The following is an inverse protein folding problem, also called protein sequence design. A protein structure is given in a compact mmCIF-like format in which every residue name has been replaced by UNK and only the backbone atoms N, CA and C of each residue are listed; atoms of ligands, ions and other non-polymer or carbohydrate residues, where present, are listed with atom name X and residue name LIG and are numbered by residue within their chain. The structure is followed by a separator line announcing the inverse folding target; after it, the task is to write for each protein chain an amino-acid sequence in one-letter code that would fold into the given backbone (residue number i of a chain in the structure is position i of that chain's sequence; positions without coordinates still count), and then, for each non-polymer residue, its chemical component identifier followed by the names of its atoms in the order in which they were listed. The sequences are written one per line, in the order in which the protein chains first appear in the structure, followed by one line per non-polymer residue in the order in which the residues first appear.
data_IF_270259765750
#
_entry.id   IF_270259765750
#
_cell.length_a   1.000
_cell.length_b   1.000
_cell.length_c   1.000
_cell.angle_alpha   90.00
_cell.angle_beta   90.00
_cell.angle_gamma   90.00
#
_symmetry.space_group_name_H-M   'P 1'
#
loop_
_entity.id
_entity.type
_entity.pdbx_description
1 polymer ?
#
# COMPACT_ATOMS: atom_id res chain seq x y z
N UNK A 1 -16.50 -18.20 2.15
CA UNK A 1 -16.03 -17.33 3.06
C UNK A 1 -17.25 -16.70 4.04
N UNK A 2 -17.36 -17.05 5.31
CA UNK A 2 -18.31 -16.08 5.75
C UNK A 2 -18.08 -14.26 5.88
N UNK A 3 -19.05 -14.14 5.27
CA UNK A 3 -19.07 -12.29 5.39
C UNK A 3 -19.31 -12.02 6.95
N UNK A 4 -18.69 -11.15 7.08
CA UNK A 4 -18.27 -10.60 8.32
C UNK A 4 -20.00 -9.83 8.32
N UNK A 5 -20.58 -9.71 9.40
CA UNK A 5 -21.85 -8.88 9.51
C UNK A 5 -21.65 -7.87 9.70
N UNK A 6 -20.77 -7.36 10.53
CA UNK A 6 -20.18 -6.18 11.25
C UNK A 6 -18.84 -5.92 10.88
N UNK A 7 -17.90 -5.15 10.08
CA UNK A 7 -16.39 -4.63 10.19
C UNK A 7 -16.17 -3.06 11.34
N UNK A 8 -15.41 -3.38 12.23
CA UNK A 8 -14.64 -2.31 12.70
C UNK A 8 -13.56 -1.95 12.34
N UNK A 9 -13.40 -0.78 11.78
CA UNK A 9 -12.38 -0.25 11.38
C UNK A 9 -11.82 0.93 12.65
N UNK A 10 -10.88 0.53 13.42
CA UNK A 10 -10.18 1.22 14.46
C UNK A 10 -9.25 1.94 14.14
N UNK A 11 -9.05 3.44 14.15
CA UNK A 11 -8.08 4.44 13.71
C UNK A 11 -6.40 3.74 15.07
N UNK A 12 -5.06 3.33 14.27
CA UNK A 12 -4.55 2.98 14.98
C UNK A 12 -3.32 4.21 14.42
N UNK A 13 -3.14 5.60 13.92
CA UNK A 13 -2.90 6.45 14.05
C UNK A 13 -2.34 7.05 15.10
N UNK A 14 -1.23 7.48 14.97
CA UNK A 14 -0.25 8.25 16.20
C UNK A 14 -0.96 9.17 17.35
N UNK A 15 -2.24 9.57 16.88
CA UNK A 15 -2.98 10.23 17.91
C UNK A 15 -3.56 9.97 18.65
N UNK A 16 -4.29 8.86 18.12
CA UNK A 16 -5.38 7.84 18.29
C UNK A 16 -4.08 6.78 19.39
N UNK A 17 -3.76 6.32 18.90
CA UNK A 17 -2.44 5.62 19.49
C UNK A 17 -1.76 6.33 20.97
N UNK A 18 -1.48 7.30 20.91
CA UNK A 18 -1.40 7.88 22.61
C UNK A 18 -2.78 8.11 23.39
N UNK A 19 -3.78 7.70 22.97
CA UNK A 19 -5.16 8.15 23.52
C UNK A 19 -5.58 6.43 24.15
N UNK A 20 -4.73 5.59 23.64
CA UNK A 20 -4.86 4.28 23.94
C UNK A 20 -5.98 3.37 22.87
N UNK A 21 -5.45 3.72 21.70
CA UNK A 21 -6.50 2.91 20.79
C UNK A 21 -6.15 1.39 20.86
N UNK A 22 -4.90 1.13 20.79
CA UNK A 22 -4.85 -0.31 21.22
C UNK A 22 -5.15 -0.97 22.43
N UNK A 23 -5.31 -0.40 23.12
CA UNK A 23 -6.18 -0.94 24.47
C UNK A 23 -7.26 -0.91 24.28
N UNK A 24 -7.87 0.00 23.58
CA UNK A 24 -9.36 -0.43 22.97
C UNK A 24 -9.90 -1.63 22.19
N UNK A 25 -9.15 -1.74 21.32
CA UNK A 25 -8.95 -2.42 19.93
C UNK A 25 -8.65 -4.06 20.68
N UNK A 26 -7.51 -4.17 22.07
CA UNK A 26 -7.30 -5.36 22.51
C UNK A 26 -8.82 -5.76 23.35
N UNK A 27 -9.39 -4.72 24.36
CA UNK A 27 -10.49 -5.01 25.09
C UNK A 27 -12.03 -5.64 24.18
N UNK A 28 -11.58 -4.79 22.91
CA UNK A 28 -13.20 -5.18 21.59
C UNK A 28 -12.93 -6.55 21.52
N UNK A 29 -11.39 -7.47 21.09
CA UNK A 29 -11.26 -8.24 20.53
C UNK A 29 -11.27 -9.27 21.71
N UNK A 30 -11.23 -9.51 23.12
CA UNK A 30 -11.46 -9.97 24.02
C UNK A 30 -13.06 -10.06 24.13
N UNK A 31 -13.90 -8.96 24.24
CA UNK A 31 -15.61 -9.03 24.13
C UNK A 31 -15.95 -9.74 23.02
N UNK A 32 -15.36 -9.69 22.04
CA UNK A 32 -16.07 -10.24 21.18
C UNK A 32 -16.36 -11.47 21.40
N UNK A 33 -15.31 -12.27 21.41
CA UNK A 33 -15.09 -14.00 21.80
C UNK A 33 -15.56 -14.22 23.45
N UNK A 34 -15.97 -13.58 24.42
CA UNK A 34 -16.93 -13.62 25.45
C UNK A 34 -18.17 -13.67 24.55
N UNK A 35 -18.84 -13.22 23.87
CA UNK A 35 -19.96 -12.94 23.08
C UNK A 35 -20.37 -14.04 21.91
N UNK A 36 -19.22 -14.65 21.72
CA UNK A 36 -19.36 -15.65 20.06
C UNK A 36 -19.35 -14.79 19.03
N UNK A 37 -19.05 -13.24 19.16
CA UNK A 37 -19.34 -12.74 17.82
C UNK A 37 -18.16 -12.76 16.87
N UNK A 38 -16.96 -13.25 17.35
CA UNK A 38 -15.28 -13.32 16.87
C UNK A 38 -15.27 -13.78 15.24
N UNK A 39 -16.73 -14.57 15.22
CA UNK A 39 -16.58 -14.97 13.92
C UNK A 39 -17.54 -14.23 12.94
N UNK A 40 -18.27 -13.06 13.18
CA UNK A 40 -19.39 -12.55 12.42
C UNK A 40 -19.05 -10.64 12.40
N UNK A 41 -18.14 -10.43 13.21
CA UNK A 41 -17.68 -9.09 13.53
C UNK A 41 -15.71 -9.03 13.00
N UNK A 42 -15.87 -8.37 12.27
CA UNK A 42 -14.25 -8.42 12.05
C UNK A 42 -13.60 -7.17 12.30
N UNK A 43 -12.14 -6.80 13.15
CA UNK A 43 -11.92 -5.84 13.15
C UNK A 43 -10.68 -5.43 12.79
N UNK A 44 -10.19 -4.48 11.85
CA UNK A 44 -9.56 -4.20 11.03
C UNK A 44 -9.24 -2.75 11.54
N UNK A 45 -7.68 -2.92 11.61
CA UNK A 45 -6.80 -1.30 12.07
C UNK A 45 -6.75 -0.24 10.63
N UNK A 46 -6.42 0.72 10.84
CA UNK A 46 -6.28 1.93 10.12
C UNK A 46 -5.29 2.37 10.47
N UNK A 47 -3.70 2.72 9.84
CA UNK A 47 -2.67 2.55 10.37
C UNK A 47 -3.50 4.30 9.83
N UNK A 48 -3.70 4.73 8.39
CA UNK A 48 -3.89 5.89 8.28
C UNK A 48 -4.84 6.29 8.98
N UNK A 49 -4.86 7.57 8.88
CA UNK A 49 -5.36 8.76 10.20
C UNK A 49 -6.83 8.85 9.24
N UNK A 50 -7.63 8.87 10.22
CA UNK A 50 -9.25 9.10 9.64
C UNK A 50 -9.61 10.43 9.83
N UNK A 51 -8.47 11.68 9.73
CA UNK A 51 -8.16 12.90 9.92
C UNK A 51 -9.16 13.41 11.35
N UNK A 52 -9.80 12.82 12.13
CA UNK A 52 -10.78 13.48 12.86
C UNK A 52 -10.28 12.77 14.17
N UNK A 53 -8.72 13.55 14.37
CA UNK A 53 -7.91 13.79 15.86
C UNK A 53 -8.92 14.26 16.75
N UNK A 54 -9.57 15.04 16.42
CA UNK A 54 -10.24 15.89 17.93
C UNK A 54 -11.53 14.64 18.85
N UNK A 55 -11.67 13.97 17.66
CA UNK A 55 -12.66 12.53 18.24
C UNK A 55 -11.72 11.63 18.82
N UNK A 56 -10.40 11.39 19.08
CA UNK A 56 -9.81 10.21 18.90
C UNK A 56 -9.47 9.54 20.88
N UNK A 57 -9.63 8.56 20.65
CA UNK A 57 -9.52 7.61 19.64
C UNK A 57 -10.52 7.36 19.09
N UNK A 58 -10.87 6.90 17.75
CA UNK A 58 -11.77 6.87 16.25
C UNK A 58 -12.58 5.53 16.46
N UNK A 59 -13.57 4.93 15.85
CA UNK A 59 -13.81 3.68 15.33
C UNK A 59 -15.10 3.69 14.65
N UNK A 60 -14.81 3.00 13.65
CA UNK A 60 -16.22 3.04 12.68
C UNK A 60 -16.95 1.94 12.47
N UNK A 61 -18.07 1.89 12.27
CA UNK A 61 -18.47 0.53 12.31
C UNK A 61 -18.66 0.34 10.21
N UNK A 62 -19.33 -1.08 10.18
CA UNK A 62 -19.57 -0.77 8.46
C UNK A 62 -20.84 -2.02 8.70
N UNK A 63 -21.87 -2.50 8.07
CA UNK A 63 -22.22 -1.71 7.44
C UNK A 63 -22.92 -0.27 7.66
N UNK A 64 -22.86 -0.47 8.68
CA UNK A 64 -24.43 0.42 9.53
C UNK A 64 -24.25 2.64 9.54
N UNK A 65 -22.25 2.61 8.76
CA UNK A 65 -21.95 4.01 8.57
C UNK A 65 -21.52 4.65 9.87
N UNK A 66 -21.21 3.88 11.10
CA UNK A 66 -21.39 4.77 12.58
C UNK A 66 -19.75 5.26 12.79
N UNK A 67 -19.32 6.32 13.39
CA UNK A 67 -18.25 7.08 13.91
C UNK A 67 -18.51 6.78 15.50
N UNK A 68 -17.86 6.26 16.20
CA UNK A 68 -17.75 6.39 17.47
C UNK A 68 -16.34 7.06 18.19
N UNK A 69 -16.40 8.22 18.83
CA UNK A 69 -15.72 9.14 18.65
C UNK A 69 -15.11 9.20 20.17
N UNK A 70 -13.69 9.66 20.46
CA UNK A 70 -13.41 9.68 22.39
C UNK A 70 -13.96 8.32 22.97
N UNK A 71 -13.65 7.47 22.07
CA UNK A 71 -14.13 5.33 22.91
C UNK A 71 -12.82 5.35 23.66
N UNK A 72 -13.35 4.84 25.08
CA UNK A 72 -12.43 4.58 26.09
C UNK A 72 -12.90 2.88 25.83
N UNK A 73 -11.69 1.75 27.30
CA UNK A 73 -11.63 0.85 27.24
C UNK A 73 -13.40 0.26 27.80
N UNK A 74 -13.68 1.39 28.97
CA UNK A 74 -14.96 1.27 29.58
C UNK A 74 -16.42 1.44 28.55
N UNK A 75 -16.50 2.03 27.55
CA UNK A 75 -17.16 1.57 26.21
C UNK A 75 -17.20 0.32 26.04
N UNK A 76 -16.11 -0.11 26.06
CA UNK A 76 -16.15 -1.25 24.63
C UNK A 76 -17.19 -2.52 25.46
N UNK A 77 -17.93 -2.42 26.44
CA UNK A 77 -18.80 -3.17 27.29
C UNK A 77 -20.18 -2.79 26.70
N UNK A 78 -20.73 -1.81 26.93
CA UNK A 78 -21.83 -1.25 25.94
C UNK A 78 -22.29 -1.66 24.70
N UNK A 79 -20.93 -1.03 23.90
CA UNK A 79 -20.93 -1.15 22.36
C UNK A 79 -20.98 -2.58 22.23
N UNK A 80 -20.33 -3.29 22.85
CA UNK A 80 -20.57 -4.83 22.07
C UNK A 80 -21.88 -5.30 22.44
N UNK A 81 -22.42 -5.17 23.48
CA UNK A 81 -23.92 -5.34 24.01
C UNK A 81 -25.26 -4.81 23.59
N UNK A 82 -24.78 -3.46 23.16
CA UNK A 82 -25.93 -2.81 22.51
C UNK A 82 -25.96 -2.50 21.15
N UNK A 83 -24.41 -2.40 20.57
CA UNK A 83 -24.73 -2.09 18.77
C UNK A 83 -24.44 -3.48 18.51
N UNK A 84 -23.58 -4.26 18.76
CA UNK A 84 -22.94 -5.52 17.68
C UNK A 84 -24.14 -6.57 18.33
N UNK A 85 -24.70 -6.48 19.62
CA UNK A 85 -25.64 -7.50 19.76
C UNK A 85 -26.96 -7.45 19.54
N UNK A 86 -27.09 -6.62 19.55
CA UNK A 86 -28.79 -5.68 19.88
C UNK A 86 -29.10 -4.88 18.72
N UNK A 87 -27.95 -4.45 18.13
CA UNK A 87 -28.49 -3.42 16.77
C UNK A 87 -28.45 -2.56 16.86
N UNK A 88 -28.74 -1.61 18.67
CA UNK A 88 -28.83 -0.57 19.14
C UNK A 88 -27.22 0.42 19.40
N UNK A 89 -27.35 1.06 18.34
CA UNK A 89 -26.25 2.12 18.28
C UNK A 89 -25.96 3.12 19.83
N UNK A 90 -24.94 3.16 20.04
CA UNK A 90 -24.55 3.91 21.26
C UNK A 90 -24.42 5.62 21.28
N UNK A 91 -25.98 5.92 21.06
CA UNK A 91 -25.93 7.88 20.91
C UNK A 91 -25.09 8.72 21.29
N UNK A 92 -24.46 8.38 22.72
CA UNK A 92 -23.76 9.12 23.52
C UNK A 92 -22.60 8.87 23.07
N UNK A 93 -21.66 8.09 22.16
CA UNK A 93 -20.42 8.13 21.54
C UNK A 93 -20.53 8.56 19.94
N UNK A 94 -21.69 8.63 19.60
CA UNK A 94 -22.14 9.15 18.17
C UNK A 94 -21.90 10.57 18.57
N UNK A 95 -20.99 11.27 17.60
CA UNK A 95 -21.04 12.72 17.15
C UNK A 95 -22.39 12.80 16.51
N UNK A 96 -23.37 13.54 16.90
CA UNK A 96 -24.67 14.23 16.53
C UNK A 96 -24.41 14.94 14.77
N UNK A 97 -23.87 15.72 15.14
CA UNK A 97 -22.61 16.90 14.30
C UNK A 97 -22.52 16.12 13.05
N UNK A 98 -22.26 14.17 12.88
CA UNK A 98 -21.19 13.84 11.89
C UNK A 98 -22.56 12.26 11.65
N UNK A 99 -23.08 12.67 10.76
CA UNK A 99 -23.53 11.18 9.79
C UNK A 99 -22.53 10.67 9.74
N UNK A 100 -22.42 9.09 9.84
CA UNK A 100 -21.26 8.70 9.50
C UNK A 100 -21.56 8.28 8.15
N UNK A 101 -22.76 8.15 7.54
CA UNK A 101 -22.37 8.07 5.84
C UNK A 101 -21.71 9.31 5.47
N UNK A 102 -22.56 10.42 5.93
CA UNK A 102 -21.80 12.23 5.91
C UNK A 102 -20.22 11.67 6.34
N UNK A 103 -19.60 11.13 7.42
CA UNK A 103 -18.03 10.75 8.15
C UNK A 103 -17.50 10.42 6.48
N UNK A 104 -18.21 9.05 6.62
CA UNK A 104 -17.54 8.65 5.14
C UNK A 104 -17.17 9.07 4.03
N UNK A 105 -18.38 9.87 3.50
CA UNK A 105 -18.88 10.47 2.61
C UNK A 105 -17.88 12.43 2.99
N UNK A 106 -17.64 12.55 4.53
CA UNK A 106 -16.53 13.61 4.49
C UNK A 106 -15.17 13.44 4.82
N UNK A 107 -14.80 11.61 4.81
CA UNK A 107 -13.12 11.40 4.84
C UNK A 107 -12.77 11.30 3.00
N UNK A 108 -14.14 11.25 2.25
CA UNK A 108 -13.89 11.50 0.98
C UNK A 108 -14.52 12.73 0.72
N UNK A 109 -14.55 13.67 1.31
CA UNK A 109 -15.20 14.86 1.44
C UNK A 109 -14.76 16.08 2.41
N UNK A 110 -14.42 15.61 3.56
CA UNK A 110 -14.17 16.49 4.43
C UNK A 110 -12.34 16.30 4.40
N UNK A 111 -11.59 15.32 3.20
CA UNK A 111 -10.62 16.82 3.20
C UNK A 111 -10.34 17.67 3.52
N UNK A 112 -10.25 18.49 4.35
CA UNK A 112 -9.39 20.07 4.07
C UNK A 112 -9.49 20.85 2.44
N UNK A 113 -9.70 19.70 1.53
CA UNK A 113 -9.18 19.56 0.44
C UNK A 113 -10.18 19.27 -0.75
N UNK A 114 -11.28 19.78 -0.54
CA UNK A 114 -12.61 19.43 -1.14
C UNK A 114 -12.05 20.24 -2.67
N UNK A 115 -12.42 19.15 -3.71
CA UNK A 115 -11.94 20.03 -4.56
C UNK A 115 -10.43 20.23 -5.20
N UNK A 116 -9.59 20.02 -4.52
CA UNK A 116 -8.08 20.15 -4.49
C UNK A 116 -6.88 18.32 -4.58
N UNK A 117 -8.01 17.59 -4.13
CA UNK A 117 -7.26 16.24 -4.39
C UNK A 117 -7.80 14.93 -4.69
N UNK A 118 -7.66 14.57 -5.65
CA UNK A 118 -7.73 12.89 -6.51
C UNK A 118 -7.04 12.01 -6.32
N UNK A 119 -7.29 11.34 -4.89
CA UNK A 119 -6.69 9.87 -4.25
C UNK A 119 -7.14 8.86 -5.53
N UNK A 120 -5.89 8.77 -6.63
CA UNK A 120 -5.71 8.12 -7.57
C UNK A 120 -4.66 6.96 -7.16
N UNK A 121 -3.77 7.40 -6.04
CA UNK A 121 -2.46 6.19 -6.41
C UNK A 121 -3.09 5.72 -4.61
N UNK A 122 -3.71 6.50 -3.28
CA UNK A 122 -4.44 6.19 -2.67
C UNK A 122 -5.67 5.73 -2.39
N UNK A 123 -6.42 5.30 -3.29
CA UNK A 123 -7.48 5.01 -3.16
C UNK A 123 -8.00 3.74 -2.81
N UNK A 124 -7.41 3.13 -2.86
CA UNK A 124 -7.55 1.89 -1.52
C UNK A 124 -7.40 2.10 -0.39
N UNK A 125 -5.84 2.80 0.13
CA UNK A 125 -5.85 3.22 1.45
C UNK A 125 -6.59 3.96 2.45
N UNK A 126 -7.02 3.26 3.61
CA UNK A 126 -8.09 3.28 4.62
C UNK A 126 -9.37 2.56 4.29
N UNK A 127 -9.39 2.21 2.96
CA UNK A 127 -11.01 0.89 2.57
C UNK A 127 -11.06 -0.27 2.49
N UNK A 128 -9.57 -0.65 2.03
CA UNK A 128 -8.93 -2.33 2.35
C UNK A 128 -8.49 -2.85 3.62
N UNK A 129 -8.11 -3.88 3.99
CA UNK A 129 -6.87 -4.63 4.75
C UNK A 129 -5.85 -4.65 3.96
N UNK A 130 -4.89 -4.01 4.25
CA UNK A 130 -3.61 -4.05 3.21
C UNK A 130 -3.02 -5.54 3.37
N UNK A 131 -3.15 -6.06 4.36
CA UNK A 131 -2.92 -7.11 4.31
C UNK A 131 -3.74 -8.62 3.84
N UNK A 132 -4.76 -8.11 3.02
CA UNK A 132 -5.88 -9.28 2.83
C UNK A 132 -5.42 -8.91 0.72
N UNK A 133 -4.65 -10.03 0.13
CA UNK A 133 -5.30 -9.84 -1.19
C UNK A 133 -6.59 -9.95 -1.85
N UNK A 134 -7.29 -10.55 -0.89
CA UNK A 134 -8.86 -10.98 -1.58
C UNK A 134 -9.86 -9.43 -1.85
N UNK A 135 -9.46 -8.63 -0.75
CA UNK A 135 -9.92 -7.69 -0.58
C UNK A 135 -9.09 -5.99 -1.79
N UNK A 136 -7.95 -6.81 -2.22
CA UNK A 136 -7.55 -5.83 -2.95
C UNK A 136 -7.81 -6.76 -4.60
N UNK A 137 -8.15 -7.60 -4.82
CA UNK A 137 -8.89 -7.75 -6.08
C UNK A 137 -10.46 -7.75 -5.99
N UNK A 138 -10.76 -7.83 -4.57
CA UNK A 138 -12.13 -7.29 -4.91
C UNK A 138 -12.31 -6.08 -5.22
N UNK A 139 -11.44 -4.95 -5.51
CA UNK A 139 -11.41 -3.91 -6.08
C UNK A 139 -10.59 -3.86 -6.86
N UNK A 140 -10.83 -4.17 -7.88
CA UNK A 140 -10.05 -4.63 -9.39
C UNK A 140 -8.09 -5.07 -9.03
N UNK A 141 -7.70 -5.07 -8.24
CA UNK A 141 -6.38 -5.56 -8.01
C UNK A 141 -5.75 -6.44 -8.86
N UNK A 142 -4.99 -6.27 -9.86
CA UNK A 142 -4.19 -7.27 -11.03
C UNK A 142 -5.17 -7.20 -11.37
N UNK A 143 -6.37 -6.23 -11.77
CA UNK A 143 -7.32 -6.77 -12.97
C UNK A 143 -6.18 -6.28 -14.31
N UNK A 144 -5.50 -4.89 -13.87
CA UNK A 144 -4.55 -4.45 -15.04
C UNK A 144 -3.39 -5.27 -15.35
N UNK A 145 -2.57 -6.30 -14.69
CA UNK A 145 -1.76 -7.02 -14.92
C UNK A 145 -2.21 -8.14 -16.16
N UNK A 146 -3.63 -8.09 -15.38
CA UNK A 146 -4.30 -9.63 -16.32
C UNK A 146 -4.35 -9.22 -17.63
N UNK A 147 -4.52 -8.28 -18.03
CA UNK A 147 -4.77 -7.63 -19.28
C UNK A 147 -3.82 -7.46 -19.82
N UNK A 148 -2.68 -6.77 -19.39
CA UNK A 148 -1.19 -6.27 -19.54
C UNK A 148 -0.44 -7.47 -20.48
N UNK A 149 -0.55 -8.48 -19.50
CA UNK A 149 0.13 -10.03 -19.66
C UNK A 149 -0.70 -10.69 -20.53
N UNK A 150 -1.77 -10.52 -20.92
CA UNK A 150 -2.38 -11.68 -21.64
C UNK A 150 -3.16 -11.15 -22.80
N UNK A 151 -3.04 -9.60 -23.22
CA UNK A 151 -3.98 -8.69 -23.83
C UNK A 151 -3.01 -8.14 -24.68
N UNK A 152 -2.10 -7.55 -23.90
CA UNK A 152 -0.83 -6.22 -24.78
C UNK A 152 0.12 -7.05 -25.15
N UNK A 153 0.72 -6.27 -25.75
CA UNK A 153 2.29 -6.61 -25.91
C UNK A 153 3.34 -5.99 -25.26
N UNK A 154 4.72 -6.23 -24.80
CA UNK A 154 5.48 -5.22 -23.85
C UNK A 154 5.47 -3.59 -24.40
N UNK A 155 5.47 -3.64 -25.55
CA UNK A 155 5.65 -1.92 -26.34
C UNK A 155 4.38 -1.43 -26.42
N UNK A 156 2.75 -1.46 -26.10
CA UNK A 156 1.84 -1.28 -26.21
C UNK A 156 1.97 -0.57 -24.69
N UNK A 157 2.35 -1.55 -23.94
CA UNK A 157 2.46 -1.32 -22.27
C UNK A 157 3.52 0.01 -22.51
N UNK A 158 4.80 0.55 -22.86
CA UNK A 158 5.45 1.19 -23.08
C UNK A 158 4.69 2.60 -23.31
N UNK A 159 4.17 2.27 -24.63
CA UNK A 159 3.42 3.63 -25.71
C UNK A 159 2.20 4.15 -24.59
N UNK A 160 1.34 2.87 -23.81
CA UNK A 160 0.30 3.71 -22.80
C UNK A 160 0.55 4.33 -21.71
N UNK A 161 2.13 4.16 -21.20
CA UNK A 161 2.50 4.88 -20.13
C UNK A 161 3.37 5.89 -20.69
N UNK A 162 3.41 6.19 -21.57
CA UNK A 162 3.93 7.38 -22.31
C UNK A 162 2.84 8.43 -22.66
N UNK A 163 2.06 7.95 -23.20
CA UNK A 163 0.92 8.78 -23.67
C UNK A 163 0.06 9.42 -22.32
N UNK A 164 0.08 8.44 -21.13
CA UNK A 164 -0.29 8.86 -19.88
C UNK A 164 0.16 10.30 -18.84
N UNK A 165 1.39 11.01 -19.96
CA UNK A 165 2.35 11.83 -19.00
C UNK A 165 2.56 11.66 -18.06
N UNK A 166 3.10 10.45 -17.79
CA UNK A 166 3.22 10.11 -16.17
C UNK A 166 4.89 10.51 -16.02
N UNK A 167 5.31 11.16 -14.67
CA UNK A 167 6.42 11.95 -14.64
C UNK A 167 6.89 10.99 -13.68
N UNK A 168 8.17 10.73 -13.40
CA UNK A 168 8.88 10.23 -12.12
C UNK A 168 8.32 11.11 -10.59
N UNK A 169 8.03 10.48 -9.84
CA UNK A 169 7.42 11.03 -8.48
C UNK A 169 8.60 11.43 -7.26
N UNK A 170 9.74 10.76 -7.26
CA UNK A 170 11.21 11.22 -6.62
C UNK A 170 11.57 12.03 -6.70
N UNK A 171 10.66 13.36 -7.34
CA UNK A 171 11.20 14.46 -7.42
C UNK A 171 11.90 15.32 -8.66
N UNK A 172 12.64 14.06 -9.25
CA UNK A 172 13.54 14.21 -10.77
C UNK A 172 12.57 14.84 -11.72
N UNK A 173 11.51 14.27 -11.62
CA UNK A 173 10.07 14.22 -12.94
C UNK A 173 10.47 14.00 -14.43
N UNK A 174 11.53 13.06 -14.62
CA UNK A 174 12.18 12.29 -15.77
C UNK A 174 10.64 11.60 -16.52
N UNK A 175 10.45 12.07 -17.67
CA UNK A 175 8.80 10.92 -18.32
C UNK A 175 9.05 9.69 -17.91
N UNK A 176 8.02 8.79 -17.19
CA UNK A 176 8.36 7.35 -17.11
C UNK A 176 8.46 6.41 -18.22
N UNK A 177 7.34 6.66 -19.15
CA UNK A 177 7.21 6.26 -20.41
C UNK A 177 8.65 6.05 -21.14
N UNK A 178 9.42 7.26 -21.23
CA UNK A 178 10.80 7.44 -21.76
C UNK A 178 11.73 6.62 -21.36
N UNK A 179 12.10 6.58 -19.66
CA UNK A 179 12.85 6.32 -19.18
C UNK A 179 12.19 4.43 -19.49
N UNK A 180 10.97 3.67 -19.28
CA UNK A 180 10.78 2.58 -19.69
C UNK A 180 11.50 1.84 -20.89
N UNK A 181 10.83 2.86 -21.97
CA UNK A 181 11.48 2.74 -23.41
C UNK A 181 12.79 2.86 -23.42
N UNK A 182 13.73 3.77 -22.95
CA UNK A 182 15.36 3.29 -22.73
C UNK A 182 15.64 1.75 -22.61
N UNK A 183 14.86 1.71 -21.28
CA UNK A 183 15.50 0.08 -20.26
C UNK A 183 14.91 -1.15 -21.60
N UNK A 184 13.58 -0.96 -22.12
CA UNK A 184 13.39 -1.80 -23.15
C UNK A 184 13.92 -1.95 -24.54
N UNK A 185 14.61 -0.89 -24.78
CA UNK A 185 15.37 -1.33 -26.20
C UNK A 185 16.94 -1.70 -25.62
N UNK A 186 17.07 -1.66 -24.42
CA UNK A 186 18.56 -1.80 -23.94
C UNK A 186 19.09 -3.43 -24.31
N UNK A 187 20.15 -3.45 -24.59
CA UNK A 187 20.68 -4.22 -24.88
C UNK A 187 21.25 -5.59 -23.70
N UNK A 188 20.59 -6.50 -23.57
CA UNK A 188 20.91 -7.62 -22.28
C UNK A 188 20.06 -8.53 -22.09
N UNK A 189 20.08 -9.89 -22.09
CA UNK A 189 19.61 -10.63 -21.79
C UNK A 189 18.60 -10.57 -20.46
N UNK A 190 19.38 -10.16 -19.27
CA UNK A 190 18.69 -9.31 -18.21
C UNK A 190 18.52 -7.87 -18.16
N UNK A 191 17.50 -8.07 -17.38
CA UNK A 191 16.92 -6.76 -16.80
C UNK A 191 16.77 -6.59 -15.68
N UNK A 192 16.41 -5.23 -15.08
CA UNK A 192 15.63 -5.42 -13.44
C UNK A 192 14.93 -3.99 -13.34
N UNK A 193 13.77 -4.43 -12.50
CA UNK A 193 13.01 -3.34 -12.13
C UNK A 193 13.40 -3.07 -10.73
N UNK A 194 13.41 -1.56 -10.05
CA UNK A 194 13.83 -1.82 -8.87
C UNK A 194 12.80 -0.61 -8.44
N UNK A 195 12.32 -0.92 -6.94
CA UNK A 195 11.29 0.53 -6.73
C UNK A 195 12.43 0.84 -5.57
N UNK A 196 12.42 2.04 -5.73
CA UNK A 196 13.04 3.03 -4.54
C UNK A 196 12.36 3.30 -3.46
N UNK A 197 12.42 2.69 -2.51
CA UNK A 197 11.18 3.46 -0.85
C UNK A 197 12.12 3.86 0.01
N UNK A 198 13.31 4.72 -0.62
CA UNK A 198 14.06 5.05 0.25
C UNK A 198 13.81 6.62 0.72
N UNK A 199 12.59 6.82 0.92
CA UNK A 199 11.52 8.31 1.21
C UNK A 199 12.65 9.02 2.75
N UNK A 200 14.18 9.38 2.41
CA UNK A 200 14.92 9.67 3.20
C UNK A 200 14.25 11.36 3.77
N UNK A 201 13.61 12.10 2.60
CA UNK A 201 13.48 13.38 2.60
C UNK A 201 12.75 13.64 4.28
N UNK A 202 13.06 14.75 5.19
CA UNK A 202 12.58 14.80 5.86
C UNK A 202 10.80 15.32 5.26
N UNK A 203 9.98 15.27 6.81
CA UNK A 203 8.06 15.64 6.38
C UNK A 203 7.94 15.04 4.65
N UNK A 204 8.67 13.90 4.08
CA UNK A 204 7.61 12.79 2.94
C UNK A 204 7.72 11.50 3.84
N UNK A 205 6.27 11.13 3.84
CA UNK A 205 5.51 10.41 3.97
C UNK A 205 4.40 9.44 2.79
N UNK A 206 4.87 9.93 1.87
CA UNK A 206 3.81 9.48 0.63
C UNK A 206 4.42 8.04 0.30
N UNK A 207 5.51 7.80 -0.07
CA UNK A 207 5.18 6.05 -0.45
C UNK A 207 5.39 4.86 0.77
N UNK A 208 5.58 5.28 2.35
CA UNK A 208 5.26 5.21 3.57
C UNK A 208 3.74 4.59 3.44
N UNK A 209 2.75 5.62 3.07
CA UNK A 209 1.40 5.29 2.82
C UNK A 209 1.11 4.08 2.20
N UNK A 210 1.51 4.10 0.99
CA UNK A 210 1.05 3.35 -0.61
C UNK A 210 2.05 1.91 0.28
N UNK A 211 3.11 1.84 0.56
CA UNK A 211 3.74 0.94 1.19
C UNK A 211 2.49 0.50 2.02
N UNK A 212 2.54 1.14 3.12
CA UNK A 212 1.71 0.34 4.59
C UNK A 212 -0.09 -0.09 4.05
N UNK A 213 -0.57 0.96 3.55
CA UNK A 213 -2.09 1.13 2.84
C UNK A 213 -2.33 0.49 1.98
N UNK A 214 -1.50 0.00 0.70
CA UNK A 214 -1.84 -1.08 -0.49
C UNK A 214 -0.45 -1.34 -0.85
N UNK A 215 0.28 -2.03 -0.44
CA UNK A 215 1.18 -3.09 -0.75
C UNK A 215 1.15 -4.16 -1.82
N UNK A 216 -0.25 -4.82 -2.70
CA UNK A 216 -0.21 -5.34 -3.42
C UNK A 216 -0.57 -4.22 -5.29
N UNK A 217 -0.80 -3.28 -5.03
CA UNK A 217 -0.64 -1.94 -5.56
C UNK A 217 0.80 -1.83 -6.08
N UNK A 218 2.03 -1.89 -5.62
CA UNK A 218 3.03 -1.67 -5.64
C UNK A 218 3.65 -3.10 -6.51
N UNK A 219 3.18 -4.02 -5.86
CA UNK A 219 3.47 -5.28 -6.19
C UNK A 219 3.31 -5.37 -8.02
N UNK A 220 1.66 -5.14 -7.87
CA UNK A 220 1.20 -5.07 -9.42
C UNK A 220 1.69 -4.19 -9.98
N UNK A 221 1.89 -2.81 -9.93
CA UNK A 221 3.02 -2.15 -10.69
C UNK A 221 4.34 -2.76 -10.86
N UNK A 222 4.98 -3.21 -10.38
CA UNK A 222 6.22 -3.92 -10.16
C UNK A 222 6.65 -4.47 -11.54
N UNK A 223 4.90 -5.47 -11.40
CA UNK A 223 5.08 -6.53 -12.47
C UNK A 223 4.34 -6.22 -13.72
N UNK A 224 3.83 -5.19 -14.19
CA UNK A 224 3.58 -4.57 -15.13
C UNK A 224 4.49 -3.65 -15.53
N UNK A 225 5.59 -3.24 -14.88
CA UNK A 225 7.00 -2.67 -15.07
C UNK A 225 8.25 -3.71 -15.63
N UNK A 226 7.68 -5.00 -15.18
CA UNK A 226 8.67 -6.13 -15.33
C UNK A 226 8.41 -6.65 -16.69
N UNK A 227 6.82 -6.91 -17.25
CA UNK A 227 6.75 -7.15 -18.11
C UNK A 227 6.79 -6.54 -19.56
N UNK A 228 6.55 -4.89 -19.22
CA UNK A 228 6.71 -4.17 -20.35
C UNK A 228 8.22 -3.67 -20.52
N UNK A 229 9.48 -3.94 -20.02
CA UNK A 229 10.67 -3.87 -20.38
C UNK A 229 11.29 -5.18 -20.84
N UNK A 230 10.85 -6.54 -20.42
CA UNK A 230 11.19 -7.45 -20.61
C UNK A 230 12.27 -8.29 -19.27
N UNK A 231 11.93 -7.52 -18.44
CA UNK A 231 12.46 -7.93 -16.89
C UNK A 231 11.51 -9.21 -16.63
N UNK A 232 12.72 -10.26 -15.48
CA UNK A 232 11.85 -11.34 -14.41
C UNK A 232 12.31 -10.92 -13.25
N UNK A 233 13.24 -9.99 -12.92
CA UNK A 233 13.45 -9.88 -11.56
C UNK A 233 13.28 -8.33 -11.02
N UNK A 234 12.12 -8.09 -9.93
CA UNK A 234 12.14 -6.92 -9.34
C UNK A 234 12.89 -7.32 -8.18
N UNK A 235 13.59 -5.54 -7.60
CA UNK A 235 13.60 -5.16 -6.38
C UNK A 235 12.84 -4.37 -5.39
N UNK A 236 12.69 -4.53 -4.31
CA UNK A 236 11.83 -3.19 -3.30
C UNK A 236 13.10 -2.86 -2.23
N UNK A 237 13.26 -2.06 -2.78
CA UNK A 237 14.56 -1.32 -1.75
C UNK A 237 14.00 -0.38 -0.57
N UNK A 238 13.58 -0.95 0.41
CA UNK A 238 12.78 -0.29 1.99
C UNK A 238 13.71 0.00 2.68
N UNK A 239 13.51 1.32 3.26
CA UNK A 239 14.14 1.78 4.78
C UNK A 239 13.41 1.33 5.96
N UNK A 240 15.08 0.80 6.75
CA UNK A 240 14.67 0.06 7.86
C UNK A 240 13.91 1.01 8.68
N UNK A 241 13.87 1.98 8.52
CA UNK A 241 12.54 2.71 9.33
C UNK A 241 11.44 2.57 9.23
N UNK A 242 10.95 2.09 8.00
CA UNK A 242 9.43 1.51 7.73
C UNK A 242 9.27 0.07 8.41
N UNK A 243 9.16 -0.78 9.73
CA UNK A 243 9.32 -1.56 9.92
C UNK A 243 7.93 -2.56 9.33
N UNK A 244 6.48 -1.44 9.21
CA UNK A 244 5.42 -1.91 8.78
C UNK A 244 5.41 -2.33 7.41
N UNK A 245 6.04 -1.82 6.75
CA UNK A 245 5.98 -1.44 5.36
C UNK A 245 6.66 -2.45 5.00
N UNK A 246 7.58 -3.11 5.33
CA UNK A 246 8.75 -4.07 5.41
C UNK A 246 7.56 -5.36 5.45
N UNK A 247 7.17 -5.46 6.93
CA UNK A 247 6.55 -6.81 6.56
C UNK A 247 5.40 -6.92 6.04
N UNK A 248 4.49 -5.61 5.51
CA UNK A 248 3.41 -5.89 4.63
C UNK A 248 3.77 -6.02 3.21
N UNK A 249 5.20 -5.59 2.94
CA UNK A 249 5.71 -6.11 1.24
C UNK A 249 5.85 -7.47 1.47
N UNK A 250 6.58 -7.53 2.50
CA UNK A 250 6.89 -9.63 2.02
C UNK A 250 5.68 -10.43 2.09
N UNK A 251 4.46 -10.24 2.94
CA UNK A 251 3.23 -10.55 3.24
C UNK A 251 2.92 -10.77 2.03
N UNK A 252 2.64 -9.37 1.10
CA UNK A 252 2.20 -9.43 0.13
C UNK A 252 2.73 -9.86 -1.39
N UNK A 253 3.79 -9.83 -1.21
CA UNK A 253 4.76 -11.13 -2.18
C UNK A 253 4.67 -12.31 -2.29
N UNK A 254 4.25 -12.91 -0.92
CA UNK A 254 4.11 -14.26 -0.66
C UNK A 254 2.82 -14.59 -1.31
N UNK A 255 1.75 -13.67 -0.54
CA UNK A 255 -0.02 -13.79 -1.25
C UNK A 255 0.01 -13.62 -2.16
N UNK A 256 0.52 -12.87 -3.37
CA UNK A 256 0.47 -12.40 -4.42
C UNK A 256 1.32 -14.43 -5.09
N UNK A 257 2.33 -14.17 -4.94
CA UNK A 257 3.11 -15.72 -5.45
C UNK A 257 2.06 -17.31 -4.91
N UNK A 258 1.63 -16.99 -4.08
CA UNK A 258 0.24 -18.16 -3.76
C UNK A 258 -0.60 -18.17 -4.43
N UNK A 259 -1.29 -17.08 -4.98
CA UNK A 259 -1.97 -16.85 -5.84
C UNK A 259 -1.66 -16.55 -7.66
N UNK A 260 -0.63 -17.23 -7.37
CA UNK A 260 0.06 -17.05 -8.68
C UNK A 260 0.25 -15.81 -10.01
N UNK A 261 -0.03 -14.62 -9.29
CA UNK A 261 -0.05 -13.39 -9.59
C UNK A 261 1.58 -12.81 -9.69
N UNK A 262 2.78 -13.39 -8.98
CA UNK A 262 4.05 -13.35 -9.07
C UNK A 262 4.37 -14.84 -9.29
N UNK A 263 6.05 -15.01 -9.28
CA UNK A 263 6.58 -15.83 -9.74
C UNK A 263 6.90 -16.70 -11.09
N UNK A 264 6.37 -17.80 -11.44
CA UNK A 264 6.72 -18.45 -13.07
C UNK A 264 5.37 -18.16 -13.37
N UNK A 265 5.28 -18.46 -14.93
CA UNK A 265 4.21 -18.14 -15.54
C UNK A 265 2.92 -17.69 -14.94
N UNK A 266 3.14 -16.37 -14.77
CA UNK A 266 2.03 -15.28 -14.26
C UNK A 266 1.11 -15.36 -15.09
N UNK A 267 -0.32 -16.14 -14.40
CA UNK A 267 -1.21 -16.03 -15.41
C UNK A 267 -1.72 -17.00 -16.55
N UNK A 268 -0.49 -18.30 -16.28
CA UNK A 268 -0.80 -19.43 -17.50
C UNK A 268 0.48 -19.02 -18.84
N UNK A 269 1.00 -18.27 -18.62
CA UNK A 269 1.73 -17.19 -19.76
C UNK A 269 3.12 -17.25 -19.57
N UNK A 270 3.66 -17.30 -20.61
CA UNK A 270 4.96 -17.54 -20.96
C UNK A 270 5.86 -16.34 -19.93
N UNK A 271 5.33 -15.58 -19.34
CA UNK A 271 5.82 -14.14 -18.59
C UNK A 271 6.44 -14.67 -16.95
N UNK A 272 7.19 -14.50 -16.54
CA UNK A 272 7.22 -14.83 -15.10
C UNK A 272 8.11 -13.53 -14.54
N UNK A 273 8.00 -13.36 -13.21
CA UNK A 273 8.76 -11.83 -12.26
C UNK A 273 8.34 -12.71 -11.24
N UNK A 274 9.44 -11.93 -10.52
CA UNK A 274 9.55 -12.35 -9.21
C UNK A 274 10.13 -10.96 -8.39
N UNK A 275 9.79 -10.69 -7.38
CA UNK A 275 9.98 -9.38 -6.37
C UNK A 275 11.12 -10.23 -4.89
N UNK A 276 12.43 -9.56 -5.02
CA UNK A 276 13.15 -9.23 -3.73
C UNK A 276 12.79 -7.85 -2.67
N UNK A 277 12.88 -8.13 -1.73
CA UNK A 277 12.66 -7.05 -0.75
C UNK A 277 14.15 -7.12 0.10
N UNK A 278 14.66 -5.52 -0.02
CA UNK A 278 16.13 -5.43 0.90
C UNK A 278 15.80 -4.01 1.75
N UNK A 279 16.00 -4.51 2.83
CA UNK A 279 15.77 -3.35 3.48
C UNK A 279 17.42 -2.98 4.10
N UNK A 280 17.26 -1.21 3.74
CA UNK A 280 18.61 -0.48 3.77
C UNK A 280 18.95 -0.14 4.99
N UNK A 281 20.08 0.77 5.22
CA UNK A 281 20.91 0.65 6.39
C UNK A 281 21.11 2.07 7.43
N UNK A 282 19.65 2.73 6.82
CA UNK A 282 19.81 4.07 7.64
C UNK A 282 20.45 5.15 7.00
N UNK A 283 20.78 4.89 5.64
CA UNK A 283 21.76 6.03 5.09
C UNK A 283 21.24 6.49 3.61
N UNK A 284 20.60 8.05 4.11
CA UNK A 284 20.14 8.82 3.43
C UNK A 284 20.61 9.08 1.95
N UNK A 285 21.65 9.06 1.81
CA UNK A 285 22.16 9.02 0.07
C UNK A 285 21.89 7.73 -0.47
N UNK A 286 21.26 6.67 -0.20
CA UNK A 286 20.94 5.30 -0.80
C UNK A 286 19.30 5.82 -1.47
N UNK A 287 18.71 6.96 -1.02
CA UNK A 287 17.68 7.53 -1.91
C UNK A 287 18.23 8.17 -3.41
N UNK A 288 19.35 8.17 -3.25
CA UNK A 288 20.33 8.55 -5.21
C UNK A 288 20.20 7.31 -5.57
N UNK A 289 19.86 6.96 -7.23
CA UNK A 289 19.78 5.82 -7.99
C UNK A 289 20.86 5.01 -8.29
N UNK A 290 21.94 5.52 -8.28
CA UNK A 290 23.47 4.98 -7.94
C UNK A 290 24.33 4.31 -6.44
N UNK A 291 23.52 5.04 -5.58
CA UNK A 291 24.06 4.81 -4.26
C UNK A 291 23.12 3.56 -3.66
N UNK A 292 21.68 3.82 -4.40
CA UNK A 292 20.85 2.64 -3.73
C UNK A 292 21.20 1.39 -4.50
N UNK A 293 21.63 1.56 -5.84
CA UNK A 293 22.22 0.11 -6.70
C UNK A 293 22.83 -0.50 -5.87
N UNK A 294 24.20 0.32 -5.58
CA UNK A 294 25.51 0.09 -4.69
C UNK A 294 24.79 -0.77 -3.70
N UNK A 295 23.76 -0.19 -2.52
CA UNK A 295 23.75 -1.02 -1.67
C UNK A 295 22.89 -2.26 -1.58
N UNK A 296 21.92 -2.59 -2.59
CA UNK A 296 21.34 -3.55 -3.28
C UNK A 296 22.60 -4.55 -3.38
N UNK A 297 23.67 -4.06 -4.38
CA UNK A 297 24.73 -5.02 -4.75
C UNK A 297 26.03 -5.23 -2.94
N UNK A 298 25.45 -4.76 -2.11
CA UNK A 298 26.26 -5.14 -0.75
C UNK A 298 27.36 -4.52 -0.36
N UNK A 299 27.65 -3.07 -1.33
CA UNK A 299 28.73 -2.76 -1.56
C UNK A 299 28.19 -0.83 -0.47
N UNK A 300 29.51 -0.56 -0.55
CA UNK A 300 29.16 1.14 0.10
C UNK A 300 28.34 1.63 -0.92
N UNK A 301 27.26 2.58 -0.32
CA UNK A 301 25.88 3.58 -1.07
C UNK A 301 26.73 4.91 -1.46
N UNK A 302 27.25 4.73 -1.97
CA UNK A 302 28.30 5.82 -3.08
C UNK A 302 27.79 6.38 -3.94
N UNK A 303 27.69 7.46 -4.44
CA UNK A 303 27.03 7.89 -5.85
C UNK A 303 28.35 7.43 -6.80
N UNK A 304 27.55 7.13 -8.20
CA UNK A 304 28.70 7.17 -8.97
C UNK A 304 28.71 8.12 -10.32
N UNK A 305 29.58 8.57 -10.54
CA UNK A 305 29.43 9.66 -12.05
C UNK A 305 28.70 8.78 -13.18
N UNK A 306 27.47 9.90 -13.36
CA UNK A 306 27.03 9.21 -14.83
C UNK A 306 27.44 10.18 -16.16
N UNK A 307 27.71 9.33 -17.35
CA UNK A 307 27.49 8.07 -17.45
C UNK A 307 28.37 7.31 -17.03
N UNK A 308 27.93 5.92 -17.04
CA UNK A 308 26.26 5.21 -18.02
C UNK A 308 25.46 5.52 -16.78
N UNK A 309 24.41 5.92 -17.49
CA UNK A 309 22.85 5.80 -17.05
C UNK A 309 22.85 4.16 -16.53
N UNK A 310 21.14 4.36 -15.67
CA UNK A 310 21.14 3.01 -15.13
C UNK A 310 20.20 2.16 -16.00
N UNK A 311 19.69 2.90 -16.73
CA UNK A 311 18.99 2.26 -17.85
C UNK A 311 19.79 1.45 -18.36
N UNK A 312 21.11 1.85 -18.79
CA UNK A 312 21.84 1.33 -19.63
C UNK A 312 22.66 -0.09 -19.08
N UNK A 313 23.53 0.43 -17.74
CA UNK A 313 23.84 -0.39 -17.04
C UNK A 313 23.86 -0.22 -15.60
N UNK A 314 23.16 -0.50 -15.09
CA UNK A 314 22.55 -0.45 -13.39
C UNK A 314 22.74 -1.46 -12.56
N UNK A 315 22.10 -1.73 -11.84
CA UNK A 315 22.30 -3.50 -10.65
C UNK A 315 23.17 -4.09 -12.00
N UNK A 316 24.03 -4.99 -10.73
CA UNK A 316 24.93 -5.76 -11.19
C UNK A 316 25.69 -5.70 -12.66
N UNK A 317 25.30 -4.54 -13.51
CA UNK A 317 26.02 -3.67 -14.90
C UNK A 317 24.53 -3.91 -16.03
N UNK A 318 23.70 -4.43 -15.40
CA UNK A 318 22.29 -4.89 -16.62
C UNK A 318 21.48 -3.42 -16.74
N UNK A 319 20.88 -3.54 -17.94
CA UNK A 319 19.79 -2.56 -17.96
C UNK A 319 18.52 -2.66 -16.77
N UNK A 320 18.93 -1.12 -15.93
CA UNK A 320 18.31 -1.29 -14.73
C UNK A 320 16.63 -0.32 -15.10
N UNK A 321 15.80 -0.29 -14.63
CA UNK A 321 14.97 0.75 -14.31
C UNK A 321 14.49 0.76 -13.03
N UNK A 322 14.38 2.09 -12.28
CA UNK A 322 14.59 2.44 -11.03
C UNK A 322 13.45 3.71 -10.89
#
# INVERSE_FOLDING_TARGET
MATARLRVLMCTGKVCEKKGASAVESALRSRLVQFGLNDEIKISTADDCVGYCKQAPVMMIYPDNILYGKVTVDDVEEIVEEHFLKGRPVKRLIDDSLDAKDVLDNMRKANFFKGQEVRIVMENAGVINPESIDEYIARDGYLALGKVVTEMKPEEVVDEITRSGLRGRGGGGFPTGVKWGFVAKARGEKKYVVCNADEGDPGAFMDRNILEGDPHRVIEAMAIAGYAIGSDHGVVYCRAEYPLAIERIEKAVVQAKEMGLLGNNVFETDFSFDIELRVGAGAFVCGEETALLRSIEGKRGQPTPKPPFPAISGLWGMPTLI
#
